data_IF_530856476918
#
_entry.id   IF_530856476918
#
_cell.length_a   1.000
_cell.length_b   1.000
_cell.length_c   1.000
_cell.angle_alpha   90.00
_cell.angle_beta   90.00
_cell.angle_gamma   90.00
#
_symmetry.space_group_name_H-M   'P 1'
#
loop_
_entity.id
_entity.type
_entity.pdbx_description
1 polymer ?
#
# COMPACT_ATOMS: atom_id res chain seq x y z
N UNK A 1 7.57 12.17 20.95
CA UNK A 1 7.11 11.10 19.71
C UNK A 1 8.12 10.23 19.91
N UNK A 2 7.86 9.02 19.52
CA UNK A 2 8.32 7.43 19.17
C UNK A 2 10.00 7.74 18.15
N UNK A 3 10.82 7.24 18.54
CA UNK A 3 12.12 7.31 17.12
C UNK A 3 11.66 7.13 15.97
N UNK A 4 12.40 7.45 15.07
CA UNK A 4 12.11 6.80 13.97
C UNK A 4 12.66 5.34 13.70
N UNK A 5 13.48 4.69 14.33
CA UNK A 5 13.88 3.00 14.17
C UNK A 5 12.63 2.63 15.62
N UNK A 6 12.02 3.24 15.87
CA UNK A 6 11.19 2.10 16.99
C UNK A 6 10.05 1.38 16.06
N UNK A 7 10.71 -0.10 16.61
CA UNK A 7 9.79 -0.92 15.78
C UNK A 7 8.31 -1.24 16.33
N UNK A 8 8.11 -1.50 17.32
CA UNK A 8 7.09 -1.45 18.12
C UNK A 8 5.50 -0.13 17.93
N UNK A 9 6.25 0.95 17.68
CA UNK A 9 5.26 2.21 17.30
C UNK A 9 5.00 2.14 15.79
N UNK A 10 5.65 1.61 14.71
CA UNK A 10 5.55 0.76 13.36
C UNK A 10 5.01 -0.55 13.78
N UNK A 11 4.98 -1.30 14.24
CA UNK A 11 3.56 -2.45 13.94
C UNK A 11 2.23 -1.97 15.07
N UNK A 12 2.10 -1.23 15.81
CA UNK A 12 1.02 -0.68 16.33
C UNK A 12 0.45 0.38 15.26
N UNK A 13 1.17 1.31 14.91
CA UNK A 13 0.76 1.38 13.86
C UNK A 13 0.29 1.01 12.82
N UNK A 14 1.06 -0.25 12.09
CA UNK A 14 0.48 -1.11 10.82
C UNK A 14 -0.76 -1.84 11.43
N UNK A 15 -0.90 -2.38 12.11
CA UNK A 15 -1.70 -2.46 12.89
C UNK A 15 -2.73 -2.36 12.77
N UNK A 16 -2.56 -1.02 13.66
CA UNK A 16 -3.93 0.23 13.43
C UNK A 16 -5.04 0.39 12.25
N UNK A 17 -3.48 0.58 11.64
CA UNK A 17 -4.03 1.23 9.61
C UNK A 17 -4.62 -0.32 8.89
N UNK A 18 -3.50 -0.87 9.04
CA UNK A 18 -4.14 -2.29 8.20
C UNK A 18 -5.57 -2.88 8.74
N UNK A 19 -6.07 -3.14 9.98
CA UNK A 19 -7.42 -3.77 10.55
C UNK A 19 -8.76 -2.89 10.13
N UNK A 20 -9.86 -3.30 10.22
CA UNK A 20 -11.08 -2.13 10.01
C UNK A 20 -10.99 -1.09 10.35
N UNK A 21 -9.72 0.24 9.55
CA UNK A 21 -10.02 1.29 10.34
C UNK A 21 -10.75 2.38 9.76
N UNK A 22 -10.79 3.80 10.05
CA UNK A 22 -11.63 4.55 9.33
C UNK A 22 -11.07 4.62 8.14
N UNK A 23 -9.48 4.49 8.20
CA UNK A 23 -8.61 5.47 7.59
C UNK A 23 -9.07 4.09 6.31
N UNK A 24 -8.50 2.87 6.00
CA UNK A 24 -8.50 1.81 5.14
C UNK A 24 -10.13 2.26 4.90
N UNK A 25 -10.96 2.01 5.41
CA UNK A 25 -12.66 2.09 5.29
C UNK A 25 -12.99 3.29 3.91
N UNK A 26 -11.85 4.34 4.15
CA UNK A 26 -12.03 6.02 3.06
C UNK A 26 -11.51 5.14 2.13
N UNK A 27 -10.56 4.46 1.95
CA UNK A 27 -10.24 4.30 0.70
C UNK A 27 -10.91 4.01 -0.35
N UNK A 28 -10.57 4.45 -1.71
CA UNK A 28 -11.43 3.54 -2.94
C UNK A 28 -10.61 1.93 -3.42
N UNK A 29 -11.36 1.23 -3.96
CA UNK A 29 -11.43 0.24 -3.99
C UNK A 29 -9.42 0.17 -4.85
N UNK A 30 -9.48 0.74 -5.37
CA UNK A 30 -7.70 1.29 -5.84
C UNK A 30 -7.28 2.83 -5.33
N UNK A 31 -6.31 3.25 -5.18
CA UNK A 31 -5.54 4.54 -4.54
C UNK A 31 -4.34 4.54 -5.33
N UNK A 32 -3.80 5.78 -6.24
CA UNK A 32 -2.96 6.22 -7.07
C UNK A 32 -1.92 6.80 -5.51
N UNK A 33 -0.77 6.19 -5.14
CA UNK A 33 0.03 6.43 -4.35
C UNK A 33 1.47 6.41 -5.10
N UNK A 34 1.87 7.67 -4.97
CA UNK A 34 4.00 8.17 -4.90
C UNK A 34 3.88 9.57 -4.79
N UNK A 35 5.08 9.99 -5.21
CA UNK A 35 5.65 11.15 -4.08
C UNK A 35 5.26 12.08 -5.11
N UNK A 36 4.74 13.42 -4.43
CA UNK A 36 4.93 14.83 -5.42
C UNK A 36 5.90 15.36 -5.71
N UNK A 37 6.46 15.38 -6.73
CA UNK A 37 7.53 15.79 -7.17
C UNK A 37 7.99 17.23 -7.87
N UNK A 38 6.45 17.59 -8.24
CA UNK A 38 5.96 18.98 -8.21
C UNK A 38 4.43 19.42 -7.87
N UNK A 39 4.25 20.41 -7.13
CA UNK A 39 3.40 20.95 -6.56
C UNK A 39 2.80 21.65 -7.57
N UNK A 40 2.86 21.53 -8.72
CA UNK A 40 2.05 22.30 -9.84
C UNK A 40 2.07 21.39 -10.83
N UNK A 41 2.23 19.97 -10.64
CA UNK A 41 2.07 19.28 -11.62
C UNK A 41 0.46 18.59 -10.99
N UNK A 42 -0.52 18.45 -11.90
CA UNK A 42 -1.61 17.80 -12.03
C UNK A 42 -1.40 16.08 -11.74
N UNK A 43 -2.60 15.80 -11.01
CA UNK A 43 -2.52 14.40 -10.27
C UNK A 43 -2.83 13.11 -11.74
N UNK A 44 -3.28 13.84 -12.96
CA UNK A 44 -3.17 13.43 -13.92
C UNK A 44 -2.45 13.00 -15.04
N UNK A 45 -1.23 13.78 -14.61
CA UNK A 45 0.66 13.71 -15.18
C UNK A 45 1.36 13.27 -13.88
N UNK A 46 0.84 13.14 -12.85
CA UNK A 46 1.84 12.01 -12.23
C UNK A 46 2.20 10.80 -12.84
N UNK A 47 3.75 10.57 -12.27
CA UNK A 47 3.22 9.19 -12.56
C UNK A 47 3.11 8.45 -10.80
N UNK A 48 2.01 7.61 -10.88
CA UNK A 48 1.70 7.49 -9.32
C UNK A 48 1.74 5.57 -9.62
N UNK A 49 2.02 5.18 -8.25
CA UNK A 49 1.57 3.13 -8.57
C UNK A 49 0.20 3.16 -7.73
N UNK A 50 -0.62 2.23 -8.51
CA UNK A 50 -1.60 2.01 -7.84
C UNK A 50 -1.46 0.50 -7.12
N UNK A 51 -2.48 1.09 -5.78
CA UNK A 51 -2.41 -0.20 -4.50
C UNK A 51 -3.69 -0.09 -4.44
N UNK A 52 -4.33 -1.49 -4.01
CA UNK A 52 -5.46 -1.84 -2.88
C UNK A 52 -4.83 -1.01 -1.75
N UNK A 53 -6.36 -0.71 -0.91
CA UNK A 53 -6.15 -0.48 0.68
C UNK A 53 -5.63 -0.79 1.70
N UNK A 54 -5.41 -2.32 1.68
CA UNK A 54 -4.59 -3.58 2.34
C UNK A 54 -3.05 -2.61 2.19
N UNK A 55 -2.44 -2.92 0.66
CA UNK A 55 -0.68 -2.68 0.45
C UNK A 55 -1.05 -0.92 1.39
N UNK A 56 -1.84 0.08 0.70
CA UNK A 56 -1.10 1.42 1.45
C UNK A 56 -1.33 1.62 3.13
N UNK A 57 -2.55 0.72 3.38
CA UNK A 57 -2.60 0.82 4.64
C UNK A 57 -1.59 0.00 5.44
N UNK A 58 -1.78 -1.10 5.28
CA UNK A 58 -0.56 -2.27 6.09
C UNK A 58 1.14 -1.98 5.44
N UNK A 59 1.42 -1.13 4.05
CA UNK A 59 2.96 -1.23 3.78
C UNK A 59 3.21 -0.25 3.81
N UNK A 60 2.84 0.90 3.44
CA UNK A 60 3.09 2.24 2.90
C UNK A 60 3.05 3.38 4.29
N UNK A 61 1.88 3.77 4.03
CA UNK A 61 1.51 4.59 4.94
C UNK A 61 2.26 4.19 6.95
N UNK A 62 2.38 3.37 7.26
CA UNK A 62 2.81 3.17 8.52
C UNK A 62 4.47 3.21 8.76
N UNK A 63 5.09 3.33 7.13
CA UNK A 63 6.50 3.82 7.40
C UNK A 63 6.54 5.92 7.67
N UNK A 64 5.52 5.90 7.92
CA UNK A 64 5.08 7.67 8.04
C UNK A 64 4.44 7.77 9.71
N UNK A 65 4.95 8.55 10.30
CA UNK A 65 4.86 8.91 11.64
C UNK A 65 3.77 9.74 11.76
N UNK A 66 2.90 10.31 12.79
CA UNK A 66 1.84 11.28 12.31
C UNK A 66 1.97 11.95 14.21
N UNK A 67 1.26 13.26 14.10
CA UNK A 67 1.05 13.89 15.31
C UNK A 67 -0.53 14.57 15.30
N UNK A 68 -1.19 14.25 14.35
CA UNK A 68 -2.61 14.34 14.82
C UNK A 68 -2.76 15.72 14.13
N UNK A 69 -2.02 16.73 12.76
CA UNK A 69 -2.19 18.04 12.74
C UNK A 69 -2.35 17.67 11.23
N UNK A 70 -3.61 18.51 11.00
CA UNK A 70 -4.01 18.51 9.31
C UNK A 70 -4.42 19.90 8.89
N UNK A 71 -4.61 19.40 7.90
CA UNK A 71 -4.67 21.03 6.81
C UNK A 71 -6.17 20.36 6.13
N UNK A 72 -7.15 21.19 5.52
CA UNK A 72 -8.18 20.66 4.48
C UNK A 72 -8.66 21.54 3.43
N UNK A 73 -8.22 22.18 2.31
CA UNK A 73 -8.32 22.54 1.32
C UNK A 73 -8.91 22.21 -0.16
N UNK A 74 -10.17 23.05 -0.52
CA UNK A 74 -10.63 22.21 -1.43
C UNK A 74 -9.39 23.20 -2.96
N UNK A 75 -9.30 21.92 -3.86
CA UNK A 75 -8.36 22.13 -4.76
C UNK A 75 -8.82 22.51 -6.21
N UNK A 76 -9.60 23.19 -6.33
CA UNK A 76 -10.37 23.56 -7.84
C UNK A 76 -10.34 23.20 -9.22
N UNK A 77 -8.25 22.94 -9.59
CA UNK A 77 -7.76 22.46 -10.52
C UNK A 77 -8.05 20.83 -10.52
N UNK A 78 -8.31 20.13 -9.57
CA UNK A 78 -8.28 18.43 -8.96
C UNK A 78 -9.48 18.32 -9.02
N UNK A 79 -10.68 19.38 -8.62
CA UNK A 79 -11.98 18.90 -7.86
C UNK A 79 -11.96 17.94 -7.28
N UNK A 80 -10.68 18.23 -6.29
CA UNK A 80 -11.21 17.39 -4.93
C UNK A 80 -10.70 18.23 -3.50
N UNK A 81 -11.04 17.59 -2.59
CA UNK A 81 -10.16 17.83 -1.17
C UNK A 81 -9.01 17.28 -1.15
N UNK A 82 -7.72 18.45 -0.94
CA UNK A 82 -6.52 17.72 -0.12
C UNK A 82 -6.50 17.90 1.03
N UNK A 83 -6.11 17.17 1.80
CA UNK A 83 -5.73 16.64 3.08
C UNK A 83 -4.45 16.67 3.58
N UNK A 84 -3.86 17.35 4.18
CA UNK A 84 -2.58 17.06 4.43
C UNK A 84 -2.03 17.03 5.43
N UNK A 85 -1.74 15.94 6.13
CA UNK A 85 -1.53 15.27 7.15
C UNK A 85 0.18 15.39 7.67
N UNK A 86 0.62 16.07 8.61
CA UNK A 86 2.40 16.61 9.04
C UNK A 86 2.43 15.14 9.33
N UNK A 87 4.03 15.02 8.90
CA UNK A 87 4.59 13.72 8.90
C UNK A 87 6.00 13.97 9.20
N UNK A 88 6.58 12.27 9.78
CA UNK A 88 8.17 12.29 9.56
C UNK A 88 8.45 10.84 9.15
N UNK A 89 9.22 10.43 8.29
CA UNK A 89 9.97 9.21 7.94
C UNK A 89 10.34 8.54 8.67
N UNK A 90 10.21 6.59 8.47
CA UNK A 90 11.04 6.24 9.58
C UNK A 90 11.87 5.34 9.00
N UNK A 91 12.92 6.42 8.72
CA UNK A 91 14.36 5.79 7.75
C UNK A 91 15.35 5.25 8.56
N UNK A 92 15.29 4.98 9.94
CA UNK A 92 16.06 3.73 10.25
C UNK A 92 15.23 2.37 11.04
N UNK A 93 14.43 2.25 10.05
CA UNK A 93 13.41 0.76 10.13
C UNK A 93 14.56 -0.26 9.47
N UNK A 94 14.52 -1.40 10.24
CA UNK A 94 15.34 -2.83 9.83
C UNK A 94 15.07 -3.22 7.74
N UNK A 95 15.91 -2.98 6.69
CA UNK A 95 15.75 -3.26 5.27
C UNK A 95 14.49 -3.97 5.17
N UNK A 96 14.49 -5.11 5.75
CA UNK A 96 12.69 -5.68 5.79
C UNK A 96 11.82 -5.02 5.64
N UNK A 97 11.34 -4.25 6.66
CA UNK A 97 10.68 -3.06 6.53
C UNK A 97 10.03 -2.65 5.13
N UNK A 98 10.85 -2.14 4.45
CA UNK A 98 10.39 -1.30 3.38
C UNK A 98 9.72 -2.30 2.34
N UNK A 99 8.98 -1.92 1.76
CA UNK A 99 8.19 -2.98 0.50
C UNK A 99 8.84 -3.30 -0.87
N UNK A 100 9.82 -2.62 -0.76
CA UNK A 100 10.97 -2.97 -1.63
C UNK A 100 12.19 -1.60 -1.43
N UNK A 101 13.73 -2.34 -1.97
CA UNK A 101 15.02 -1.00 -1.89
C UNK A 101 14.57 0.15 -2.25
N UNK A 102 13.72 1.43 -1.64
CA UNK A 102 13.37 2.27 -1.80
C UNK A 102 14.71 3.08 -2.43
N UNK A 103 15.61 2.75 -1.70
CA UNK A 103 17.59 3.51 -2.23
C UNK A 103 17.72 2.84 -3.29
N UNK A 104 17.01 1.81 -4.56
CA UNK A 104 17.70 2.09 -5.76
C UNK A 104 17.44 3.02 -6.71
N UNK A 105 16.46 3.85 -6.20
CA UNK A 105 16.65 5.61 -6.51
C UNK A 105 17.01 6.66 -5.93
N UNK A 106 18.24 7.26 -5.52
CA UNK A 106 18.92 8.43 -4.61
C UNK A 106 17.75 9.37 -4.38
N UNK A 107 17.27 10.01 -5.71
CA UNK A 107 16.31 10.76 -5.11
C UNK A 107 14.69 10.55 -4.39
N UNK A 108 14.40 9.04 -5.13
CA UNK A 108 13.44 8.82 -4.37
C UNK A 108 13.65 8.35 -2.65
N UNK A 109 14.71 7.46 -2.41
CA UNK A 109 15.26 8.25 -0.95
C UNK A 109 14.91 8.94 0.13
N UNK A 110 15.43 10.50 -0.57
CA UNK A 110 15.44 11.34 0.00
C UNK A 110 14.07 12.44 0.01
N UNK A 111 13.70 11.70 -0.96
CA UNK A 111 12.15 12.58 -0.45
C UNK A 111 11.19 11.33 0.43
N UNK A 112 11.46 10.49 0.36
CA UNK A 112 11.37 9.86 1.65
C UNK A 112 11.69 10.09 2.88
N UNK A 113 12.60 10.23 2.88
CA UNK A 113 13.18 10.83 4.01
C UNK A 113 13.05 12.43 4.75
N UNK A 114 12.80 13.06 3.74
CA UNK A 114 12.92 14.53 3.66
C UNK A 114 11.09 15.28 3.84
N UNK A 115 9.98 14.00 3.85
CA UNK A 115 8.68 13.84 3.47
C UNK A 115 8.38 14.61 4.42
N UNK A 116 7.34 15.84 4.88
CA UNK A 116 7.09 16.81 5.60
C UNK A 116 5.10 16.33 5.93
N UNK A 117 4.66 16.05 4.68
CA UNK A 117 3.23 15.83 4.16
C UNK A 117 3.05 14.51 3.78
N UNK A 118 2.39 13.98 4.71
CA UNK A 118 1.12 12.92 3.65
C UNK A 118 0.24 14.22 2.82
N UNK A 119 0.01 13.83 1.75
CA UNK A 119 -1.40 14.11 1.08
C UNK A 119 -2.42 13.34 0.79
N UNK A 120 -3.50 13.19 1.38
CA UNK A 120 -4.85 12.66 0.92
C UNK A 120 -5.89 13.43 -0.11
N UNK A 121 -6.01 13.25 -1.42
CA UNK A 121 -6.91 13.53 -2.39
C UNK A 121 -8.26 12.86 -2.01
N UNK A 122 -9.20 13.36 -1.72
CA UNK A 122 -10.78 13.03 -1.23
C UNK A 122 -11.48 13.53 -2.26
N UNK A 123 -12.13 12.35 -3.20
CA UNK A 123 -13.30 12.58 -3.57
C UNK A 123 -14.38 12.99 -2.86
N UNK A 124 -14.86 13.94 -3.03
CA UNK A 124 -16.54 14.46 -2.18
C UNK A 124 -17.74 13.50 -3.11
N UNK A 125 -17.62 13.57 -4.27
CA UNK A 125 -18.52 12.53 -4.84
C UNK A 125 -18.53 11.21 -4.41
N UNK A 126 -17.66 10.70 -4.24
CA UNK A 126 -18.08 9.57 -3.72
C UNK A 126 -17.51 8.65 -2.43
N UNK A 127 -17.08 10.36 -1.90
CA UNK A 127 -16.50 10.14 -0.34
C UNK A 127 -15.75 9.57 0.19
N UNK A 128 -14.09 9.14 -0.82
CA UNK A 128 -13.42 8.36 -0.16
C UNK A 128 -11.77 9.04 -1.33
N UNK A 129 -10.81 8.78 -0.16
CA UNK A 129 -9.40 8.71 -1.27
C UNK A 129 -9.14 8.17 -1.99
N UNK A 130 -8.74 8.77 -3.54
CA UNK A 130 -8.82 8.45 -4.73
C UNK A 130 -7.43 8.31 -4.55
N UNK A 131 -6.32 9.71 -4.44
CA UNK A 131 -4.79 9.16 -4.48
C UNK A 131 -4.35 9.90 -3.28
N UNK A 132 -3.25 9.22 -3.03
CA UNK A 132 -2.57 9.57 -1.56
C UNK A 132 -0.70 9.74 -2.34
N UNK A 133 -0.01 11.14 -2.04
CA UNK A 133 1.02 11.32 -2.25
C UNK A 133 2.02 11.37 -0.87
N UNK A 134 2.83 11.19 -0.55
CA UNK A 134 3.85 12.08 0.29
C UNK A 134 4.75 13.06 -0.42
N UNK A 135 5.49 14.09 0.64
CA UNK A 135 6.02 15.54 -0.03
C UNK A 135 6.84 16.10 1.07
N UNK A 136 8.08 16.62 0.04
CA UNK A 136 8.76 17.65 1.11
C UNK A 136 8.56 19.34 1.04
N UNK A 137 7.03 19.57 0.34
CA UNK A 137 6.69 20.65 -0.24
C UNK A 137 5.51 21.28 0.88
N UNK A 138 5.52 20.90 1.66
CA UNK A 138 4.77 20.68 3.89
C UNK A 138 5.29 22.24 4.00
N UNK A 139 4.23 23.04 4.52
CA UNK A 139 4.74 24.30 5.14
C UNK A 139 5.19 24.12 6.33
N UNK A 140 5.20 23.19 7.15
CA UNK A 140 5.73 22.58 7.89
C UNK A 140 7.06 22.04 7.59
N UNK A 141 7.93 22.06 9.38
CA UNK A 141 9.09 21.35 8.76
C UNK A 141 8.94 19.70 9.53
N UNK A 142 8.97 18.71 8.71
CA UNK A 142 9.10 17.41 8.97
C UNK A 142 8.96 16.79 11.00
N UNK A 143 7.92 16.81 11.40
CA UNK A 143 7.68 15.99 12.33
C UNK A 143 9.22 15.71 13.59
N UNK A 144 9.96 14.89 12.77
CA UNK A 144 11.20 14.43 13.44
C UNK A 144 12.52 15.03 12.18
N UNK A 145 13.42 15.55 12.63
CA UNK A 145 14.53 15.33 12.11
C UNK A 145 15.59 14.38 12.37
N UNK A 146 15.45 13.61 10.97
CA UNK A 146 16.66 12.48 10.77
C UNK A 146 17.40 12.90 9.90
N UNK A 147 18.84 11.90 10.44
CA UNK A 147 20.17 11.92 9.40
C UNK A 147 19.42 11.01 8.12
N UNK A 148 20.47 11.71 7.07
CA UNK A 148 20.49 10.65 6.10
C UNK A 148 21.15 9.13 5.92
N UNK A 149 20.33 8.32 6.04
CA UNK A 149 20.74 6.83 5.91
C UNK A 149 21.29 5.97 4.45
N UNK A 150 22.72 6.02 4.81
CA UNK A 150 23.62 5.27 3.48
C UNK A 150 22.97 3.79 3.54
N UNK A 151 22.07 3.43 2.88
CA UNK A 151 21.88 1.85 2.06
C UNK A 151 23.18 1.09 1.86
N UNK A 152 22.75 -0.05 1.66
CA UNK A 152 24.03 -0.44 0.86
C UNK A 152 22.92 -0.61 -0.62
N UNK A 153 23.90 -0.50 -1.28
CA UNK A 153 23.95 -0.55 -2.99
C UNK A 153 22.77 -1.56 -3.51
N UNK A 154 21.96 -1.62 -4.23
CA UNK A 154 21.34 -1.76 -5.22
C UNK A 154 21.51 -2.95 -5.81
N UNK A 155 21.51 -3.94 -5.93
CA UNK A 155 22.33 -5.16 -6.74
C UNK A 155 21.11 -5.76 -7.28
N UNK A 156 20.29 -5.02 -7.85
CA UNK A 156 19.33 -5.33 -8.63
C UNK A 156 18.14 -6.42 -8.24
N UNK A 157 18.34 -7.03 -7.14
CA UNK A 157 16.81 -7.61 -6.69
C UNK A 157 16.05 -7.20 -5.57
N UNK A 158 14.86 -7.03 -6.37
CA UNK A 158 13.77 -6.47 -5.39
C UNK A 158 13.22 -7.80 -4.41
N UNK A 159 13.55 -8.45 -4.16
CA UNK A 159 13.76 -9.27 -3.25
C UNK A 159 15.17 -10.21 -3.07
N UNK A 160 15.06 -10.49 -1.82
CA UNK A 160 16.43 -11.38 -1.01
C UNK A 160 16.27 -11.95 -0.29
N UNK A 161 16.82 -12.98 0.11
CA UNK A 161 17.44 -13.71 1.74
C UNK A 161 18.11 -13.06 2.72
N UNK A 162 17.77 -12.85 4.17
CA UNK A 162 18.49 -12.38 4.93
C UNK A 162 19.45 -13.73 5.56
N UNK A 163 20.35 -13.50 6.59
CA UNK A 163 21.26 -13.93 7.45
C UNK A 163 20.43 -15.26 7.91
N UNK A 164 19.46 -15.23 8.63
CA UNK A 164 18.30 -16.06 9.15
C UNK A 164 17.61 -16.88 8.11
N UNK A 165 17.97 -16.30 6.65
CA UNK A 165 17.42 -17.77 5.67
C UNK A 165 16.17 -17.08 5.04
N UNK A 166 15.24 -16.30 5.89
CA UNK A 166 14.26 -15.55 5.27
C UNK A 166 14.19 -14.52 4.31
N UNK A 167 12.94 -14.72 3.71
CA UNK A 167 12.59 -14.21 2.35
C UNK A 167 12.06 -13.11 2.83
N UNK A 168 12.89 -11.60 1.97
CA UNK A 168 12.53 -10.35 2.43
C UNK A 168 11.91 -9.76 1.11
N UNK A 169 11.42 -8.77 1.01
CA UNK A 169 11.41 -7.86 2.54
C UNK A 169 10.00 -8.74 2.80
N UNK A 170 10.00 -8.34 4.38
CA UNK A 170 9.62 -9.64 5.46
C UNK A 170 7.99 -8.41 5.22
N UNK A 171 7.27 -7.08 5.41
CA UNK A 171 6.29 -6.43 5.15
C UNK A 171 5.68 -6.73 4.24
N UNK A 172 6.10 -7.36 3.23
CA UNK A 172 5.26 -8.07 1.81
C UNK A 172 5.35 -9.32 1.79
N UNK A 173 5.19 -10.47 2.57
CA UNK A 173 4.90 -11.33 2.73
C UNK A 173 3.89 -11.50 3.92
N UNK A 174 2.80 -12.15 3.96
CA UNK A 174 1.93 -11.77 4.88
C UNK A 174 2.04 -11.76 6.36
N UNK A 175 2.90 -11.55 6.69
CA UNK A 175 3.34 -11.74 7.79
C UNK A 175 3.15 -10.26 8.52
N UNK A 176 2.81 -10.43 9.80
CA UNK A 176 2.35 -9.28 10.42
C UNK A 176 0.96 -7.84 9.64
N UNK A 177 0.77 -8.94 8.65
CA UNK A 177 -0.63 -8.41 8.33
C UNK A 177 -2.36 -9.19 8.14
N UNK A 178 -1.34 -10.35 8.40
CA UNK A 178 -2.23 -12.05 8.49
C UNK A 178 -2.14 -12.21 9.62
N UNK A 179 -2.96 -12.47 10.68
CA UNK A 179 -2.66 -13.07 12.55
C UNK A 179 -1.96 -14.41 12.14
N UNK A 180 -1.41 -14.61 13.47
CA UNK A 180 -0.19 -16.18 13.08
C UNK A 180 -1.42 -17.09 13.09
N UNK A 181 -2.36 -17.32 13.55
CA UNK A 181 -3.05 -18.39 13.61
C UNK A 181 -3.93 -18.65 12.32
N UNK A 182 -3.89 -17.62 11.61
CA UNK A 182 -4.38 -18.08 10.22
C UNK A 182 -4.21 -18.96 9.82
N UNK A 183 -5.16 -20.06 9.85
CA UNK A 183 -4.66 -21.04 9.01
C UNK A 183 -4.22 -21.42 7.80
N UNK A 184 -4.49 -20.73 6.75
CA UNK A 184 -4.89 -20.03 5.20
C UNK A 184 -3.14 -19.89 4.99
N UNK A 185 -2.17 -19.04 5.78
CA UNK A 185 -1.24 -18.65 5.72
C UNK A 185 -0.13 -19.28 4.91
N UNK A 186 0.53 -20.75 5.56
CA UNK A 186 0.91 -21.25 4.24
C UNK A 186 0.47 -21.86 3.07
N UNK A 187 -0.64 -21.61 2.85
CA UNK A 187 -1.15 -22.06 1.46
C UNK A 187 -1.37 -20.86 0.76
N UNK A 188 -1.36 -19.69 1.28
CA UNK A 188 -1.32 -18.32 0.24
C UNK A 188 0.13 -18.32 -0.11
N UNK A 189 1.03 -18.32 1.11
CA UNK A 189 2.70 -18.03 0.60
C UNK A 189 3.21 -19.15 -0.66
N UNK A 190 2.19 -20.63 -0.42
CA UNK A 190 3.06 -21.42 -1.46
C UNK A 190 2.31 -21.33 -2.83
N UNK A 191 0.84 -20.86 -2.79
CA UNK A 191 0.04 -20.23 -4.35
C UNK A 191 0.65 -19.14 -4.62
N UNK A 192 0.81 -18.17 -3.65
CA UNK A 192 1.71 -17.14 -4.67
C UNK A 192 2.95 -17.54 -5.38
N UNK A 193 3.94 -18.24 -4.78
CA UNK A 193 4.90 -18.67 -5.09
C UNK A 193 4.70 -19.32 -6.49
N UNK A 194 3.88 -20.49 -6.39
CA UNK A 194 3.28 -20.86 -7.82
C UNK A 194 2.96 -19.99 -8.81
N UNK A 195 1.61 -18.82 -8.50
CA UNK A 195 1.95 -17.83 -9.50
C UNK A 195 2.84 -16.88 -9.92
N UNK A 196 3.83 -16.74 -8.90
CA UNK A 196 4.99 -15.73 -9.42
C UNK A 196 5.42 -16.40 -10.26
N UNK A 197 5.59 -18.06 -9.98
CA UNK A 197 6.48 -18.27 -11.43
C UNK A 197 5.43 -18.22 -12.60
N UNK A 198 4.69 -18.34 -12.90
CA UNK A 198 4.08 -18.08 -13.92
C UNK A 198 3.94 -16.62 -14.50
N UNK A 199 3.87 -15.18 -13.66
CA UNK A 199 4.11 -14.11 -13.97
C UNK A 199 5.53 -13.85 -14.42
N UNK A 200 6.66 -14.71 -14.01
CA UNK A 200 7.41 -14.62 -14.63
C UNK A 200 7.80 -15.22 -16.24
N UNK A 201 7.32 -16.57 -16.05
CA UNK A 201 7.32 -16.93 -17.38
C UNK A 201 6.39 -16.01 -18.24
N UNK A 202 5.38 -15.50 -18.11
CA UNK A 202 4.14 -14.35 -18.83
C UNK A 202 5.08 -12.97 -18.91
N UNK A 203 6.29 -12.88 -18.45
CA UNK A 203 7.21 -11.87 -18.48
C UNK A 203 6.70 -10.88 -17.65
N UNK A 204 5.61 -10.98 -16.90
CA UNK A 204 4.96 -9.48 -15.85
C UNK A 204 5.83 -8.62 -15.36
N UNK A 205 7.09 -9.48 -15.17
CA UNK A 205 8.33 -8.47 -14.14
C UNK A 205 8.92 -7.80 -14.59
N UNK A 206 8.62 -7.83 -16.40
CA UNK A 206 9.70 -6.62 -16.84
C UNK A 206 8.88 -5.33 -16.96
N UNK A 207 7.69 -5.23 -16.42
CA UNK A 207 7.05 -3.79 -16.73
C UNK A 207 6.53 -3.48 -15.37
N UNK A 208 5.87 -4.63 -14.26
CA UNK A 208 5.50 -4.60 -13.35
C UNK A 208 6.30 -4.34 -11.81
N UNK A 209 7.20 -3.78 -12.10
CA UNK A 209 8.33 -3.55 -10.94
C UNK A 209 8.81 -1.89 -10.63
N UNK A 210 9.79 -2.11 -9.30
CA UNK A 210 9.40 -0.83 -8.53
C UNK A 210 10.00 0.14 -9.50
N UNK A 211 10.93 0.35 -10.34
CA UNK A 211 11.82 1.37 -11.36
C UNK A 211 10.94 1.67 -12.53
N UNK A 212 9.76 1.17 -12.60
CA UNK A 212 8.96 1.27 -13.74
C UNK A 212 9.89 1.83 -15.10
N UNK A 213 10.51 0.87 -15.80
CA UNK A 213 10.81 0.55 -16.91
C UNK A 213 10.16 1.47 -18.14
N UNK A 214 8.92 0.88 -18.40
CA UNK A 214 8.21 1.44 -19.39
C UNK A 214 7.39 2.63 -19.13
N UNK A 215 8.01 3.43 -17.77
CA UNK A 215 7.52 4.60 -17.68
C UNK A 215 5.81 4.54 -17.30
N UNK A 216 5.39 3.79 -17.16
CA UNK A 216 3.68 3.68 -17.10
C UNK A 216 2.94 4.87 -16.17
N UNK A 217 2.33 5.86 -16.58
CA UNK A 217 1.72 6.90 -15.53
C UNK A 217 0.93 6.12 -14.34
N UNK A 218 0.37 4.57 -14.30
CA UNK A 218 0.02 3.69 -13.71
C UNK A 218 0.18 2.60 -13.24
N UNK A 219 1.36 2.71 -12.61
CA UNK A 219 1.64 1.42 -12.26
C UNK A 219 1.27 0.28 -11.56
N UNK A 220 1.50 -0.96 -11.88
CA UNK A 220 1.10 -2.10 -11.15
C UNK A 220 2.43 -2.93 -10.39
N UNK A 221 2.50 -3.15 -9.35
CA UNK A 221 3.15 -3.78 -8.97
C UNK A 221 3.22 -5.42 -8.48
N UNK A 222 3.59 -6.47 -8.70
CA UNK A 222 3.50 -7.84 -8.96
C UNK A 222 4.70 -8.06 -8.58
N UNK A 223 5.84 -7.88 -8.25
CA UNK A 223 6.45 -8.71 -7.57
C UNK A 223 6.80 -9.11 -6.19
N UNK A 224 6.01 -8.80 -5.52
CA UNK A 224 5.90 -9.33 -3.95
C UNK A 224 4.36 -10.02 -3.91
N UNK A 225 4.04 -10.76 -2.63
CA UNK A 225 2.88 -11.20 -2.35
C UNK A 225 1.84 -10.40 -2.26
N UNK A 226 2.02 -9.70 -1.14
CA UNK A 226 0.98 -8.05 -1.33
C UNK A 226 0.51 -7.53 -2.29
N UNK A 227 1.38 -7.07 -2.98
CA UNK A 227 1.05 -6.64 -4.32
C UNK A 227 0.61 -6.98 -4.87
N UNK A 228 0.57 -8.59 -5.29
CA UNK A 228 0.08 -8.43 -6.39
C UNK A 228 -1.20 -9.28 -5.96
N UNK A 229 -1.36 -9.70 -4.44
CA UNK A 229 -2.78 -9.77 -3.89
C UNK A 229 -3.86 -9.24 -3.77
N UNK A 230 -3.30 -7.70 -3.62
CA UNK A 230 -4.16 -6.53 -3.89
C UNK A 230 -4.56 -6.38 -5.26
N UNK A 231 -4.11 -7.11 -6.42
CA UNK A 231 -4.26 -6.56 -7.50
C UNK A 231 -4.57 -7.87 -8.79
N UNK A 232 -4.97 -8.90 -7.69
CA UNK A 232 -4.82 -10.55 -8.30
C UNK A 232 -6.67 -10.32 -9.32
N UNK A 233 -7.60 -9.90 -8.83
CA UNK A 233 -8.70 -9.67 -9.51
C UNK A 233 -9.11 -9.00 -10.55
N UNK A 234 -7.90 -7.66 -10.84
CA UNK A 234 -7.70 -7.20 -12.06
C UNK A 234 -6.64 -7.48 -12.87
N UNK A 235 -5.58 -8.15 -12.61
CA UNK A 235 -4.58 -9.24 -13.31
C UNK A 235 -4.92 -10.36 -14.07
N UNK A 236 -6.00 -11.01 -13.11
CA UNK A 236 -6.74 -12.06 -13.77
C UNK A 236 -7.78 -11.72 -15.04
N UNK A 237 -8.68 -10.18 -14.90
CA UNK A 237 -9.23 -9.85 -15.88
C UNK A 237 -8.03 -9.52 -16.82
N UNK A 238 -7.24 -8.55 -16.85
CA UNK A 238 -6.75 -8.18 -17.83
C UNK A 238 -6.09 -9.20 -18.46
N UNK A 239 -5.70 -10.54 -17.82
CA UNK A 239 -5.54 -11.55 -18.77
C UNK A 239 -6.35 -12.69 -19.43
N UNK A 240 -7.43 -12.37 -18.94
CA UNK A 240 -8.88 -12.95 -19.55
C UNK A 240 -9.12 -12.44 -20.80
N UNK A 241 -9.12 -11.25 -20.85
CA UNK A 241 -9.45 -9.90 -21.66
C UNK A 241 -8.17 -9.81 -23.23
N UNK A 242 -7.56 -10.75 -22.59
CA UNK A 242 -6.26 -10.27 -23.75
C UNK A 242 -5.45 -8.76 -24.05
N UNK A 243 -5.61 -8.21 -22.75
CA UNK A 243 -5.09 -6.65 -22.46
C UNK A 243 -3.72 -6.50 -22.01
N UNK A 244 -2.82 -7.66 -21.94
CA UNK A 244 -1.60 -7.61 -21.69
C UNK A 244 -0.96 -9.12 -21.51
N UNK A 245 0.34 -8.67 -21.98
CA UNK A 245 1.13 -7.90 -22.20
C UNK A 245 0.62 -6.90 -23.09
N UNK A 246 1.80 -5.85 -23.10
CA UNK A 246 1.49 -4.68 -23.97
C UNK A 246 3.03 -4.44 -25.07
N UNK A 247 3.33 -4.45 -26.06
CA UNK A 247 4.67 -4.20 -26.72
C UNK A 247 5.70 -2.73 -26.44
N UNK A 248 6.39 -2.59 -27.08
CA UNK A 248 6.75 -1.40 -27.18
C UNK A 248 6.39 -0.04 -27.73
N UNK A 249 5.16 -0.21 -28.61
CA UNK A 249 4.17 0.84 -28.80
C UNK A 249 3.20 0.93 -28.04
N UNK A 250 3.02 -0.13 -26.68
CA UNK A 250 1.93 0.51 -25.74
C UNK A 250 0.31 -0.65 -26.60
N UNK A 251 0.63 -1.46 -27.38
CA UNK A 251 -0.08 -2.49 -28.04
C UNK A 251 -0.20 -3.70 -27.89
N UNK A 252 -1.68 -4.02 -27.17
CA UNK A 252 -1.95 -5.30 -26.64
C UNK A 252 -1.55 -6.47 -27.51
N UNK A 253 -0.40 -7.44 -26.74
CA UNK A 253 0.24 -8.45 -27.46
C UNK A 253 -0.04 -9.65 -26.24
N UNK A 254 -1.52 -10.53 -26.92
CA UNK A 254 -1.97 -11.06 -26.11
C UNK A 254 -0.86 -12.55 -25.87
N UNK A 255 -1.19 -13.04 -24.55
CA UNK A 255 0.09 -13.75 -23.83
C UNK A 255 -0.86 -15.65 -25.28
N UNK A 256 0.29 -16.25 -25.03
CA UNK A 256 0.03 -17.44 -25.79
C UNK A 256 -0.63 -18.28 -24.72
N UNK A 257 -1.61 -19.49 -25.69
CA UNK A 257 -2.68 -20.06 -25.13
C UNK A 257 -2.22 -20.99 -23.59
N UNK A 258 -1.23 -21.62 -23.64
CA UNK A 258 -0.58 -22.12 -22.95
C UNK A 258 -0.10 -21.47 -21.37
N UNK A 259 0.59 -20.00 -21.81
CA UNK A 259 0.62 -19.38 -20.98
C UNK A 259 -0.29 -18.60 -20.15
N UNK A 260 -1.21 -18.00 -20.69
CA UNK A 260 -2.70 -17.83 -20.67
C UNK A 260 -3.59 -18.68 -19.53
N UNK A 261 -3.30 -19.89 -20.14
CA UNK A 261 -3.71 -20.73 -19.40
C UNK A 261 -3.38 -21.14 -18.02
N UNK A 262 -1.76 -21.36 -17.89
CA UNK A 262 -1.31 -21.20 -16.73
C UNK A 262 -1.83 -20.33 -15.63
N UNK A 263 -1.00 -19.23 -15.91
CA UNK A 263 -1.32 -17.52 -15.33
C UNK A 263 -2.83 -18.22 -14.85
N UNK A 264 -3.81 -18.03 -15.92
CA UNK A 264 -4.93 -18.12 -15.39
C UNK A 264 -5.53 -19.17 -14.01
N UNK A 265 -5.13 -20.40 -14.21
CA UNK A 265 -5.31 -21.49 -13.65
C UNK A 265 -4.45 -21.35 -12.19
N UNK A 266 -3.05 -20.67 -12.14
CA UNK A 266 -2.68 -20.36 -10.67
C UNK A 266 -3.10 -19.20 -10.02
N UNK A 267 -3.38 -18.31 -10.78
CA UNK A 267 -3.86 -16.90 -10.28
C UNK A 267 -5.25 -17.24 -9.84
N UNK A 268 -6.07 -18.13 -10.29
CA UNK A 268 -7.34 -18.23 -9.47
C UNK A 268 -7.45 -18.93 -8.39
N UNK A 269 -6.48 -20.14 -8.16
CA UNK A 269 -5.78 -20.84 -7.20
C UNK A 269 -5.21 -19.89 -5.69
N UNK A 270 -4.33 -18.80 -6.66
CA UNK A 270 -4.12 -17.62 -5.51
C UNK A 270 -5.11 -16.77 -4.96
N UNK A 271 -6.11 -16.34 -5.86
CA UNK A 271 -7.42 -15.64 -5.25
C UNK A 271 -8.33 -16.00 -4.09
N UNK A 272 -8.36 -17.63 -4.39
CA UNK A 272 -9.20 -18.53 -3.30
C UNK A 272 -8.58 -18.70 -2.42
N UNK A 273 -7.33 -18.91 -2.18
CA UNK A 273 -6.92 -18.99 -1.25
C UNK A 273 -6.58 -17.21 -0.16
N UNK A 274 -6.22 -16.82 -1.11
CA UNK A 274 -6.42 -15.17 -0.32
C UNK A 274 -7.94 -14.83 0.07
N UNK A 275 -8.84 -14.85 -0.74
CA UNK A 275 -10.52 -14.69 -0.06
C UNK A 275 -10.67 -15.46 1.37
N UNK A 276 -10.08 -17.32 1.06
CA UNK A 276 -10.03 -17.72 2.16
C UNK A 276 -9.44 -16.91 3.47
N UNK A 277 -8.19 -16.60 3.46
CA UNK A 277 -7.78 -15.95 4.49
C UNK A 277 -8.36 -14.49 5.26
N UNK A 278 -8.63 -14.10 4.05
CA UNK A 278 -9.31 -12.92 4.67
C UNK A 278 -11.04 -12.95 5.42
N UNK A 279 -11.57 -13.81 4.77
CA UNK A 279 -12.58 -14.22 5.13
C UNK A 279 -12.52 -14.64 6.77
N UNK A 280 -11.48 -15.63 6.79
CA UNK A 280 -11.29 -15.86 8.22
C UNK A 280 -10.96 -15.26 9.16
N UNK A 281 -10.28 -14.06 9.10
CA UNK A 281 -9.72 -12.66 9.61
C UNK A 281 -10.79 -11.84 10.16
N UNK A 282 -12.25 -11.64 9.06
CA UNK A 282 -13.37 -10.88 9.36
C UNK A 282 -13.93 -11.41 10.57
N UNK A 283 -14.39 -13.29 10.31
CA UNK A 283 -15.52 -13.93 11.27
C UNK A 283 -14.36 -13.90 12.53
N UNK A 284 -13.34 -13.35 12.96
CA UNK A 284 -12.69 -13.83 14.42
C UNK A 284 -13.19 -12.20 14.73
N UNK A 285 -12.53 -11.02 13.83
CA UNK A 285 -12.70 -9.73 14.06
C UNK A 285 -14.21 -9.25 14.95
N UNK A 286 -15.39 -9.71 14.16
CA UNK A 286 -16.76 -10.06 14.23
C UNK A 286 -16.66 -10.58 15.61
N UNK A 287 -16.28 -11.72 16.02
CA UNK A 287 -16.70 -12.29 17.44
C UNK A 287 -16.12 -11.63 18.45
N UNK A 288 -15.26 -10.62 18.35
CA UNK A 288 -14.77 -9.79 19.53
C UNK A 288 -15.48 -8.77 19.54
N UNK A 289 -16.62 -8.28 19.36
CA UNK A 289 -17.67 -6.83 19.89
C UNK A 289 -18.32 -7.46 20.93
N UNK A 290 -17.92 -6.59 22.09
CA UNK A 290 -18.85 -6.94 23.30
C UNK A 290 -20.28 -6.42 23.12
N UNK A 291 -21.18 -7.25 23.25
CA UNK A 291 -22.54 -6.23 23.40
C UNK A 291 -22.49 -5.72 24.43
N UNK A 292 -22.29 -4.24 24.29
CA UNK A 292 -22.83 -3.07 25.10
C UNK A 292 -22.40 -1.91 24.78
N UNK A 293 -23.27 -1.50 24.03
CA UNK A 293 -23.87 0.47 24.04
C UNK A 293 -24.77 0.45 24.39
N UNK A 294 -25.70 0.06 25.13
CA UNK A 294 -26.91 0.75 25.38
C UNK A 294 -27.09 1.30 27.05
N UNK A 295 -26.19 2.62 27.01
CA UNK A 295 -26.42 3.25 27.92
C UNK A 295 -27.45 4.28 27.65
N UNK A 296 -28.15 4.70 28.80
CA UNK A 296 -29.16 5.47 28.22
C UNK A 296 -28.59 7.39 28.06
N UNK A 297 -29.33 8.14 27.31
CA UNK A 297 -28.93 9.35 27.22
C UNK A 297 -29.46 10.09 28.46
N UNK A 298 -28.87 11.12 28.83
CA UNK A 298 -28.72 11.87 30.07
C UNK A 298 -30.15 12.95 29.52
N UNK A 299 -31.24 12.84 30.75
CA UNK A 299 -32.36 13.58 30.47
C UNK A 299 -31.91 15.12 30.79
N UNK A 300 -32.15 16.21 30.12
CA UNK A 300 -32.07 17.66 29.82
C UNK A 300 -32.95 17.91 31.53
N UNK A 301 -31.69 18.78 32.18
CA UNK A 301 -32.36 19.20 33.58
C UNK A 301 -32.96 20.18 33.26
N UNK A 302 -34.25 20.65 33.75
CA UNK A 302 -34.77 22.05 33.80
C UNK A 302 -34.39 23.62 33.99
N UNK A 303 -34.37 24.20 33.35
CA UNK A 303 -34.54 25.70 33.80
C UNK A 303 -35.12 25.84 34.91
N UNK A 304 -34.75 26.52 35.81
CA UNK A 304 -35.42 26.85 37.08
C UNK A 304 -35.32 28.42 37.06
N UNK A 305 -35.78 29.50 36.69
CA UNK A 305 -35.71 31.01 37.08
C UNK A 305 -37.35 30.54 38.66
N UNK A 306 -37.08 32.10 39.62
CA UNK A 306 -36.89 33.23 39.15
C UNK A 306 -35.91 33.79 39.62
#
# INVERSE_FOLDING_TARGET
MAPVDDQAAFDKCRQGLFQDSLFKRSLQEFVLWGRQRDPKLSLKDSKLTQFGPDVLAGMYVPLFMFNGKYTVEYVERERLYQIRLQTAFRNRLQPGQFPYPFWHEAEKWAMYEKANDIILWWDPKVSRVRFAQFTVFGSNPPLQASEHVTQAAFDGQWRWTDAQGKSQPAVTVFDGLLSNDNPYKAQLDTSYKTFALKLREGQCFQCHVPNNPDGMKKLVLLQTPMHAAAEIKRVLKSVREDRMPRDEFGVEAPLDAKTKEALLTEGVAFERVLDQAKAWEASRSASVVPATINAAAPKPQGVATP
#
